data_IF_980225260116
#
_entry.id   IF_980225260116
#
_cell.length_a   1.000
_cell.length_b   1.000
_cell.length_c   1.000
_cell.angle_alpha   90.00
_cell.angle_beta   90.00
_cell.angle_gamma   90.00
#
_symmetry.space_group_name_H-M   'P 1'
#
loop_
_entity.id
_entity.type
_entity.pdbx_description
1 polymer ?
#
# COMPACT_ATOMS: atom_id res chain seq x y z
N UNK A 1 -35.60 -44.31 17.03
CA UNK A 1 -34.76 -44.03 16.76
C UNK A 1 -34.10 -42.37 16.35
N UNK A 2 -33.46 -42.28 16.99
CA UNK A 2 -32.73 -40.90 17.22
C UNK A 2 -32.53 -40.55 15.52
N UNK A 3 -33.06 -39.04 15.02
CA UNK A 3 -31.77 -38.52 14.50
C UNK A 3 -32.03 -36.54 14.42
N UNK A 4 -31.28 -36.42 14.69
CA UNK A 4 -31.45 -35.16 15.36
C UNK A 4 -30.82 -34.17 14.47
N UNK A 5 -31.98 -33.06 14.89
CA UNK A 5 -31.32 -31.82 14.13
C UNK A 5 -30.03 -31.48 13.59
N UNK A 6 -29.88 -31.16 12.27
CA UNK A 6 -28.28 -30.53 11.44
C UNK A 6 -28.63 -28.69 11.43
N UNK A 7 -28.92 -28.12 12.81
CA UNK A 7 -29.41 -26.42 12.30
C UNK A 7 -28.24 -25.85 12.60
N UNK A 8 -27.19 -26.17 13.32
CA UNK A 8 -25.97 -25.61 14.01
C UNK A 8 -25.00 -25.74 13.69
N UNK A 9 -24.47 -24.71 12.38
CA UNK A 9 -23.44 -23.84 12.15
C UNK A 9 -23.10 -23.09 10.70
N UNK A 10 -23.94 -22.12 10.55
CA UNK A 10 -24.11 -20.71 10.29
C UNK A 10 -23.77 -19.29 10.76
N UNK A 11 -23.18 -19.66 12.30
CA UNK A 11 -23.37 -18.15 12.93
C UNK A 11 -21.85 -18.23 13.20
N UNK A 12 -20.32 -19.31 12.92
CA UNK A 12 -19.74 -19.23 13.14
C UNK A 12 -18.66 -18.43 12.30
N UNK A 13 -18.84 -19.01 10.78
CA UNK A 13 -17.60 -18.22 9.86
C UNK A 13 -18.29 -17.06 9.33
N UNK A 14 -18.73 -16.27 9.69
CA UNK A 14 -18.81 -14.98 9.14
C UNK A 14 -18.18 -13.88 9.94
N UNK A 15 -18.03 -14.28 11.33
CA UNK A 15 -17.04 -13.27 11.95
C UNK A 15 -15.69 -13.36 11.80
N UNK A 16 -14.76 -13.77 11.57
CA UNK A 16 -13.66 -13.67 10.60
C UNK A 16 -13.59 -12.82 9.63
N UNK A 17 -14.14 -12.94 8.57
CA UNK A 17 -13.71 -11.61 7.90
C UNK A 17 -14.55 -9.73 8.12
N UNK A 18 -15.26 -9.87 8.94
CA UNK A 18 -15.67 -9.16 9.54
C UNK A 18 -15.05 -8.06 10.37
N UNK A 19 -13.80 -9.31 11.04
CA UNK A 19 -13.51 -8.20 12.43
C UNK A 19 -11.97 -7.98 11.44
N UNK A 20 -11.66 -8.45 10.78
CA UNK A 20 -10.34 -8.23 9.81
C UNK A 20 -10.32 -7.11 8.93
N UNK A 21 -12.05 -6.91 7.95
CA UNK A 21 -12.46 -5.70 7.78
C UNK A 21 -12.30 -4.19 8.81
N UNK A 22 -13.39 -4.48 9.69
CA UNK A 22 -12.93 -3.51 10.64
C UNK A 22 -11.81 -3.33 11.31
N UNK A 23 -10.65 -4.18 11.73
CA UNK A 23 -9.55 -3.90 11.70
C UNK A 23 -8.69 -2.99 10.99
N UNK A 24 -9.12 -3.43 9.39
CA UNK A 24 -8.13 -2.50 8.63
C UNK A 24 -8.62 -1.15 8.83
N UNK A 25 -9.77 -1.20 8.49
CA UNK A 25 -10.77 0.52 8.62
C UNK A 25 -10.33 1.11 9.97
N UNK A 26 -10.57 0.55 10.72
CA UNK A 26 -9.99 1.42 12.41
C UNK A 26 -7.75 1.42 11.98
N UNK A 27 -7.43 1.05 11.37
CA UNK A 27 -5.52 1.27 11.47
C UNK A 27 -5.30 2.24 10.18
N UNK A 28 -6.42 2.40 9.11
CA UNK A 28 -6.29 3.27 8.21
C UNK A 28 -6.93 4.83 8.96
N UNK A 29 -8.10 4.83 9.56
CA UNK A 29 -8.92 6.16 10.22
C UNK A 29 -7.78 6.28 11.10
N UNK A 30 -6.61 5.75 11.93
CA UNK A 30 -6.29 5.91 12.90
C UNK A 30 -4.67 6.53 12.12
N UNK A 31 -4.23 6.07 11.18
CA UNK A 31 -3.55 6.56 10.29
C UNK A 31 -3.85 8.43 9.44
N UNK A 32 -4.81 8.32 9.63
CA UNK A 32 -5.59 9.50 8.94
C UNK A 32 -5.16 10.45 10.14
N UNK A 33 -5.88 10.11 11.21
CA UNK A 33 -5.57 11.25 12.55
C UNK A 33 -4.38 11.13 12.93
N UNK A 34 -3.44 10.46 12.74
CA UNK A 34 -1.96 10.61 13.50
C UNK A 34 -1.73 11.81 12.13
N UNK A 35 -2.13 11.88 11.05
CA UNK A 35 -2.01 13.09 10.11
C UNK A 35 -2.25 14.79 10.88
N UNK A 36 -3.46 14.03 11.55
CA UNK A 36 -3.60 15.82 11.75
C UNK A 36 -3.04 16.21 12.95
N UNK A 37 -2.47 15.05 13.91
CA UNK A 37 -2.07 15.38 15.15
C UNK A 37 -0.34 16.34 15.25
N UNK A 38 0.22 14.75 14.08
CA UNK A 38 1.89 15.05 13.92
C UNK A 38 2.04 15.46 12.72
N UNK A 39 1.33 15.94 11.79
CA UNK A 39 1.47 16.41 10.29
C UNK A 39 1.69 15.45 9.69
N UNK A 40 1.74 16.34 7.85
CA UNK A 40 1.44 15.73 7.21
C UNK A 40 3.00 14.43 6.38
N UNK A 41 4.20 15.57 6.97
CA UNK A 41 5.11 15.02 6.86
C UNK A 41 5.96 14.05 7.50
N UNK A 42 5.14 13.78 8.76
CA UNK A 42 5.71 12.67 9.77
C UNK A 42 4.92 11.54 8.63
N UNK A 43 4.05 11.00 8.86
CA UNK A 43 3.04 10.10 8.07
C UNK A 43 3.90 10.09 6.75
N UNK A 44 4.05 10.55 5.53
CA UNK A 44 4.12 10.32 4.96
C UNK A 44 5.48 10.18 4.70
N UNK A 45 7.21 10.55 5.54
CA UNK A 45 7.92 10.17 5.98
C UNK A 45 8.20 8.89 6.05
N UNK A 46 7.07 8.20 7.30
CA UNK A 46 7.24 7.01 7.40
C UNK A 46 6.52 6.08 5.61
N UNK A 47 5.61 6.48 4.95
CA UNK A 47 4.89 5.39 4.01
C UNK A 47 6.01 5.76 2.89
N UNK A 48 6.47 6.22 2.73
CA UNK A 48 8.02 6.58 1.98
C UNK A 48 9.38 5.53 2.58
N UNK A 49 9.50 5.40 3.53
CA UNK A 49 10.60 4.75 4.26
C UNK A 49 10.04 2.95 3.74
N UNK A 50 8.53 2.83 4.18
CA UNK A 50 8.52 1.43 4.38
C UNK A 50 8.32 0.89 2.89
N UNK A 51 7.73 1.74 1.69
CA UNK A 51 7.56 1.62 0.35
C UNK A 51 8.97 1.42 -0.42
N UNK A 52 9.93 1.87 0.10
CA UNK A 52 11.15 2.23 -0.77
C UNK A 52 11.88 1.21 -1.73
N UNK A 53 11.82 0.22 -0.63
CA UNK A 53 12.40 -1.36 -1.35
C UNK A 53 11.15 -1.79 -2.31
N UNK A 54 9.81 -1.81 -2.21
CA UNK A 54 8.59 -2.08 -3.08
C UNK A 54 8.74 -1.45 -3.96
N UNK A 55 8.95 0.01 -4.18
CA UNK A 55 8.66 1.06 -5.41
C UNK A 55 10.22 0.77 -5.93
N UNK A 56 11.59 0.05 -5.34
CA UNK A 56 12.57 0.07 -5.89
C UNK A 56 13.47 1.81 -5.65
N UNK A 57 12.79 2.31 -5.44
CA UNK A 57 14.06 3.70 -4.93
C UNK A 57 12.91 4.69 -4.24
N UNK A 58 13.76 5.15 -3.32
CA UNK A 58 12.88 6.43 -2.75
C UNK A 58 12.32 7.42 -3.03
N UNK A 59 13.26 7.77 -4.51
CA UNK A 59 12.67 8.67 -5.57
C UNK A 59 11.19 8.47 -5.97
N UNK A 60 10.78 6.94 -6.24
CA UNK A 60 9.64 6.31 -6.81
C UNK A 60 8.61 6.05 -5.47
N UNK A 61 9.09 5.59 -4.25
CA UNK A 61 8.29 5.60 -3.76
C UNK A 61 7.66 6.85 -2.88
N UNK A 62 8.48 8.29 -3.33
CA UNK A 62 8.21 10.01 -2.87
C UNK A 62 7.06 10.00 -4.02
N UNK A 63 7.49 9.81 -5.23
CA UNK A 63 6.70 9.86 -6.46
C UNK A 63 4.74 9.10 -6.16
N UNK A 64 4.74 7.59 -5.95
CA UNK A 64 3.66 7.37 -5.25
C UNK A 64 3.11 7.86 -4.30
N UNK A 65 3.65 8.11 -3.35
CA UNK A 65 2.39 8.54 -1.78
C UNK A 65 2.09 10.09 -2.34
N UNK A 66 3.42 10.84 -3.24
CA UNK A 66 2.64 12.45 -3.32
C UNK A 66 1.89 12.20 -4.98
N UNK A 67 1.73 11.68 -5.51
CA UNK A 67 1.06 11.55 -6.74
C UNK A 67 -0.43 11.30 -6.04
N UNK A 68 -0.38 9.99 -5.17
CA UNK A 68 -1.65 9.17 -4.75
C UNK A 68 -2.27 10.25 -3.64
N UNK A 69 -1.77 11.42 -3.17
CA UNK A 69 -2.10 12.55 -2.03
C UNK A 69 -2.82 13.08 -2.97
N UNK A 70 -2.10 13.35 -4.12
CA UNK A 70 -2.28 15.09 -3.99
C UNK A 70 -3.11 14.92 -5.93
N UNK A 71 -3.64 13.11 -6.54
CA UNK A 71 -4.18 13.14 -7.53
C UNK A 71 -3.36 13.47 -8.69
N UNK A 72 -2.07 13.06 -8.98
CA UNK A 72 -1.14 13.53 -10.10
C UNK A 72 -0.68 12.92 -10.12
N UNK A 73 0.10 13.41 -11.24
CA UNK A 73 0.89 11.75 -12.22
C UNK A 73 1.89 11.58 -11.16
N UNK A 74 1.91 10.25 -11.13
CA UNK A 74 3.21 9.57 -10.50
C UNK A 74 4.01 8.81 -11.84
N UNK A 75 5.39 9.10 -11.82
CA UNK A 75 6.53 8.57 -12.67
C UNK A 75 7.58 7.97 -12.04
N UNK A 76 7.50 6.18 -12.40
CA UNK A 76 8.62 5.81 -11.91
C UNK A 76 9.26 4.85 -12.97
N UNK A 77 10.42 5.18 -12.26
CA UNK A 77 12.31 4.88 -12.71
C UNK A 77 12.59 3.56 -12.15
N UNK A 78 12.64 2.42 -13.54
CA UNK A 78 13.20 1.25 -12.65
C UNK A 78 14.11 0.76 -14.37
N UNK A 79 15.10 -0.37 -13.17
CA UNK A 79 16.06 -1.26 -13.91
C UNK A 79 14.84 -2.48 -15.12
N UNK A 80 14.92 -2.41 -16.16
CA UNK A 80 14.31 -3.68 -16.99
C UNK A 80 15.46 -5.28 -16.96
N UNK A 81 15.14 -6.23 -16.61
CA UNK A 81 16.07 -7.47 -16.93
C UNK A 81 16.59 -7.18 -18.44
N UNK A 82 17.86 -6.93 -18.11
CA UNK A 82 19.03 -6.61 -18.94
C UNK A 82 19.66 -5.05 -19.15
N UNK A 83 19.61 -4.36 -17.73
CA UNK A 83 19.82 -2.81 -17.52
C UNK A 83 19.67 -1.76 -18.22
N UNK A 84 18.51 -2.26 -19.39
CA UNK A 84 17.60 -1.27 -19.62
C UNK A 84 16.57 -0.06 -18.39
N UNK A 85 16.77 0.95 -18.87
CA UNK A 85 16.05 2.05 -17.85
C UNK A 85 14.41 1.58 -18.03
N UNK A 86 13.44 1.88 -17.51
CA UNK A 86 12.20 1.73 -17.96
C UNK A 86 11.65 2.90 -17.02
N UNK A 87 11.11 3.57 -18.00
CA UNK A 87 10.02 4.92 -16.90
C UNK A 87 8.37 4.30 -17.70
N UNK A 88 7.67 4.83 -16.39
CA UNK A 88 6.27 4.33 -16.53
C UNK A 88 5.36 5.47 -15.89
N UNK A 89 4.76 5.92 -16.35
CA UNK A 89 4.13 7.10 -16.08
C UNK A 89 2.56 7.03 -16.08
N UNK A 90 1.59 7.47 -14.85
CA UNK A 90 0.57 7.08 -14.60
C UNK A 90 -0.22 8.06 -13.41
N UNK A 91 -1.58 8.39 -14.08
CA UNK A 91 -2.42 9.05 -13.35
C UNK A 91 -3.77 8.82 -12.46
N UNK A 92 -3.31 8.50 -11.03
CA UNK A 92 -4.33 7.51 -10.07
C UNK A 92 -5.79 7.84 -10.97
N UNK A 93 -6.92 6.60 -11.44
CA UNK A 93 -8.05 6.89 -11.55
C UNK A 93 -8.89 7.53 -10.24
N UNK A 94 -8.35 7.65 -9.80
CA UNK A 94 -9.41 8.04 -8.04
C UNK A 94 -9.16 9.51 -7.32
N UNK A 95 -10.25 9.87 -6.78
CA UNK A 95 -9.61 11.17 -6.12
C UNK A 95 -8.61 11.26 -5.54
N UNK A 96 -7.86 12.21 -4.90
CA UNK A 96 -7.06 12.74 -3.50
C UNK A 96 -7.03 11.38 -2.54
N UNK A 97 -6.21 11.20 -2.13
CA UNK A 97 -6.52 9.83 -0.97
C UNK A 97 -5.95 10.63 0.49
N UNK A 98 -6.35 10.27 1.22
CA UNK A 98 -6.23 10.09 2.89
C UNK A 98 -5.02 9.43 2.75
N UNK A 99 -3.65 9.44 3.94
CA UNK A 99 -2.65 9.08 4.28
C UNK A 99 -2.62 7.60 4.67
N UNK A 100 -4.03 6.80 5.38
CA UNK A 100 -4.06 5.73 5.82
C UNK A 100 -4.77 4.46 4.79
N UNK A 101 -5.19 5.89 3.06
CA UNK A 101 -6.09 4.95 2.12
C UNK A 101 -4.69 5.01 1.10
N UNK A 102 -3.97 5.91 1.49
CA UNK A 102 -2.22 5.62 0.31
C UNK A 102 -1.71 4.11 0.58
N UNK A 103 -1.11 4.38 2.30
CA UNK A 103 -0.58 3.27 2.59
C UNK A 103 -1.65 1.87 2.65
N UNK A 104 -2.53 1.91 2.64
CA UNK A 104 -3.33 0.61 2.53
C UNK A 104 -3.40 -0.04 1.13
N UNK A 105 -3.95 0.99 0.37
CA UNK A 105 -3.44 0.92 -1.45
C UNK A 105 -2.39 -0.12 -1.52
N UNK A 106 -1.44 1.02 -1.12
CA UNK A 106 0.41 0.19 -1.61
C UNK A 106 0.87 -1.02 -0.74
N UNK A 107 0.33 -1.70 0.30
CA UNK A 107 -0.07 -2.31 0.82
C UNK A 107 -0.44 -3.66 0.03
N UNK A 108 -2.29 -3.55 -0.29
CA UNK A 108 -2.51 -4.34 -0.81
C UNK A 108 -1.99 -4.66 -2.92
N UNK A 109 -1.26 -3.72 -3.19
CA UNK A 109 -0.88 -3.65 -4.59
C UNK A 109 0.49 -4.73 -4.42
N UNK A 110 1.48 -4.69 -3.48
CA UNK A 110 2.71 -5.06 -2.92
C UNK A 110 1.75 -6.92 -2.75
N UNK A 111 0.91 -7.08 -1.98
CA UNK A 111 0.36 -8.24 -1.21
C UNK A 111 0.27 -9.05 -2.55
N UNK A 112 -1.04 -8.13 -3.83
CA UNK A 112 -0.96 -9.19 -4.82
C UNK A 112 -0.10 -9.54 -5.52
N UNK A 113 1.03 -8.82 -5.57
CA UNK A 113 2.63 -9.36 -6.43
C UNK A 113 3.16 -10.30 -5.87
N UNK A 114 3.04 -10.00 -4.55
CA UNK A 114 3.62 -10.93 -4.15
C UNK A 114 3.06 -12.50 -4.32
N UNK A 115 1.57 -12.56 -4.34
CA UNK A 115 1.06 -14.01 -4.61
C UNK A 115 1.41 -14.12 -6.48
N UNK A 116 1.74 -13.38 -6.77
CA UNK A 116 2.79 -13.72 -8.17
C UNK A 116 4.46 -14.01 -7.97
N UNK A 117 4.60 -13.93 -6.38
CA UNK A 117 6.00 -14.27 -6.79
C UNK A 117 6.65 -13.13 -6.87
N UNK A 118 6.34 -11.57 -7.03
CA UNK A 118 6.98 -10.35 -7.79
C UNK A 118 6.88 -9.50 -6.17
N UNK A 119 8.16 -9.73 -5.54
CA UNK A 119 9.43 -8.80 -4.44
C UNK A 119 8.92 -7.90 -4.22
N UNK A 120 10.18 -7.65 -6.09
CA UNK A 120 10.70 -6.75 -6.89
C UNK A 120 10.41 -5.79 -7.88
N UNK A 121 8.91 -5.45 -7.63
CA UNK A 121 8.28 -5.16 -8.66
C UNK A 121 8.74 -4.24 -9.57
N UNK A 122 9.05 -4.32 -11.22
CA UNK A 122 8.40 -3.32 -12.43
C UNK A 122 7.96 -2.24 -11.97
N UNK A 123 8.21 -0.83 -12.78
CA UNK A 123 7.62 -0.28 -12.66
C UNK A 123 6.00 -0.15 -13.58
N UNK A 124 6.07 -0.58 -14.77
CA UNK A 124 5.04 -1.47 -15.01
C UNK A 124 4.08 -2.85 -14.07
N UNK A 125 4.55 -3.30 -13.53
CA UNK A 125 3.96 -4.07 -12.66
C UNK A 125 2.96 -3.54 -11.52
N UNK A 126 4.03 -2.23 -10.76
CA UNK A 126 3.80 -1.33 -9.69
C UNK A 126 2.11 -0.97 -10.22
N UNK A 127 2.47 -0.24 -11.49
CA UNK A 127 1.38 0.59 -12.31
C UNK A 127 -0.16 -0.18 -12.73
N UNK A 128 0.34 -1.44 -12.82
CA UNK A 128 -0.72 -2.70 -13.24
C UNK A 128 -1.52 -2.94 -12.24
N UNK A 129 -0.75 -3.27 -10.83
CA UNK A 129 -1.28 -3.93 -9.44
C UNK A 129 -1.68 -2.66 -9.02
N UNK A 130 -1.36 -0.92 -9.41
CA UNK A 130 -2.16 -0.09 -8.77
C UNK A 130 -3.71 0.43 -9.54
N UNK A 131 -2.77 0.53 -10.86
CA UNK A 131 -4.27 1.25 -12.01
C UNK A 131 -4.40 0.12 -12.65
N UNK A 132 -4.58 -1.26 -12.74
CA UNK A 132 -5.12 -2.39 -13.45
C UNK A 132 -4.05 -2.79 -14.65
N UNK A 133 -4.11 -3.19 -15.34
CA UNK A 133 -3.42 -3.82 -16.47
C UNK A 133 -3.12 -5.18 -16.64
N UNK A 134 -2.36 -5.54 -17.71
CA UNK A 134 -1.33 -6.88 -17.99
C UNK A 134 -0.33 -6.55 -17.11
N UNK A 135 0.43 -7.86 -16.56
CA UNK A 135 1.81 -8.04 -16.04
C UNK A 135 2.20 -9.14 -17.01
N UNK A 136 3.49 -9.77 -17.52
CA UNK A 136 4.13 -10.88 -17.77
C UNK A 136 4.46 -11.50 -16.12
N UNK A 137 4.29 -12.44 -15.75
CA UNK A 137 4.80 -13.35 -14.91
C UNK A 137 5.64 -14.68 -15.07
N UNK A 138 6.48 -14.87 -14.59
CA UNK A 138 7.84 -15.78 -14.79
C UNK A 138 8.82 -15.81 -15.31
N UNK A 139 9.39 -16.84 -15.78
CA UNK A 139 10.31 -16.48 -16.89
C UNK A 139 9.74 -16.88 -18.14
N UNK A 140 8.57 -17.78 -18.23
CA UNK A 140 7.65 -17.91 -19.15
C UNK A 140 7.08 -16.75 -19.78
N UNK A 141 6.96 -15.79 -19.11
CA UNK A 141 6.20 -14.74 -19.78
C UNK A 141 4.88 -14.75 -19.81
N UNK A 142 3.91 -15.58 -18.78
CA UNK A 142 2.25 -15.59 -18.45
C UNK A 142 1.97 -14.27 -18.64
N UNK A 143 0.84 -13.87 -19.43
CA UNK A 143 0.32 -12.91 -19.46
C UNK A 143 -0.99 -13.07 -18.32
N UNK A 144 -1.12 -12.40 -16.95
CA UNK A 144 -1.84 -12.16 -16.07
C UNK A 144 -2.16 -11.10 -16.13
N UNK A 145 -3.73 -10.36 -16.23
CA UNK A 145 -5.02 -9.15 -15.78
C UNK A 145 -5.07 -9.36 -14.22
N UNK A 146 -4.23 -8.18 -13.68
CA UNK A 146 -4.02 -7.54 -12.46
C UNK A 146 -5.20 -6.47 -12.95
N UNK A 147 -6.66 -6.92 -11.55
CA UNK A 147 -7.60 -5.82 -11.81
C UNK A 147 -6.66 -4.62 -10.48
N UNK A 148 -7.10 -3.58 -10.52
CA UNK A 148 -5.62 -2.31 -9.66
C UNK A 148 -6.70 -2.01 -8.55
N UNK A 149 -5.46 -1.88 -7.46
CA UNK A 149 -6.31 -1.56 -6.07
C UNK A 149 -7.12 -0.20 -6.40
N UNK A 150 -6.78 1.03 -7.05
CA UNK A 150 -6.82 2.03 -7.47
C UNK A 150 -8.34 2.10 -8.08
N UNK A 151 -7.80 1.23 -9.38
CA UNK A 151 -9.12 1.03 -10.70
C UNK A 151 -10.66 1.00 -9.53
N UNK A 152 -10.18 -0.44 -9.11
CA UNK A 152 -11.38 -1.08 -8.16
C UNK A 152 -11.87 -0.11 -6.89
N UNK A 153 -10.87 0.60 -6.54
CA UNK A 153 -11.64 2.07 -5.40
C UNK A 153 -12.20 3.28 -6.04
N UNK A 154 -11.84 3.78 -7.64
CA UNK A 154 -12.71 4.34 -8.62
C UNK A 154 -13.77 4.24 -8.73
N UNK A 155 -14.12 3.26 -8.98
CA UNK A 155 -15.63 2.32 -8.70
C UNK A 155 -16.74 2.32 -7.51
N UNK A 156 -16.19 3.18 -6.46
CA UNK A 156 -16.55 2.92 -5.22
C UNK A 156 -16.72 1.42 -4.61
N UNK A 157 -15.49 0.94 -4.53
CA UNK A 157 -15.89 -0.16 -3.60
C UNK A 157 -14.68 -0.02 -3.00
N UNK A 158 -15.30 -0.12 -1.62
CA UNK A 158 -14.74 -0.08 -0.15
C UNK A 158 -13.64 -1.49 -0.47
N UNK A 159 -12.80 -1.48 0.85
CA UNK A 159 -11.27 -1.66 0.73
C UNK A 159 -11.64 -3.36 1.20
N UNK A 160 -12.41 -4.04 1.92
CA UNK A 160 -13.03 -4.83 2.16
C UNK A 160 -13.56 -5.66 0.92
N UNK A 161 -14.37 -5.38 -0.27
CA UNK A 161 -14.37 -5.62 -1.34
C UNK A 161 -13.76 -5.84 -2.27
N UNK A 162 -12.56 -4.96 -2.50
CA UNK A 162 -11.39 -4.94 -3.28
C UNK A 162 -10.60 -6.54 -2.64
N UNK A 163 -10.23 -6.47 -1.37
CA UNK A 163 -9.86 -7.27 -0.74
C UNK A 163 -9.74 -8.76 -1.44
N UNK A 164 -11.53 -8.67 -0.99
CA UNK A 164 -11.98 -10.12 -1.46
C UNK A 164 -11.80 -10.51 -3.09
N UNK A 165 -12.08 -9.44 -3.86
CA UNK A 165 -11.66 -9.49 -5.22
C UNK A 165 -10.63 -9.58 -5.78
N UNK A 166 -9.56 -9.39 -5.14
CA UNK A 166 -7.99 -9.43 -5.42
C UNK A 166 -7.40 -11.39 -4.49
N UNK A 167 -8.18 -11.89 -3.47
CA UNK A 167 -7.93 -12.82 -2.70
C UNK A 167 -6.75 -12.05 -1.33
N UNK A 168 -7.15 -10.62 -1.18
CA UNK A 168 -5.81 -10.16 -0.47
C UNK A 168 -5.93 -10.79 1.16
N UNK A 169 -5.43 -10.90 2.08
CA UNK A 169 -5.73 -10.95 3.35
C UNK A 169 -5.47 -9.81 4.00
N UNK A 170 -6.90 -9.52 4.78
CA UNK A 170 -6.72 -8.11 5.93
C UNK A 170 -6.38 -8.07 6.42
N UNK A 171 -6.17 -8.98 7.71
CA UNK A 171 -6.16 -9.39 8.55
C UNK A 171 -4.51 -8.94 9.07
N UNK A 172 -3.47 -9.90 8.23
CA UNK A 172 -2.50 -9.27 7.95
C UNK A 172 -1.96 -7.61 7.55
N UNK A 173 -2.63 -7.43 6.33
CA UNK A 173 -2.49 -5.68 6.62
C UNK A 173 -2.64 -4.81 7.37
N UNK A 174 -3.93 -5.11 8.32
CA UNK A 174 -4.14 -4.59 9.35
C UNK A 174 -3.34 -4.59 10.38
N UNK A 175 -2.80 -5.55 10.83
CA UNK A 175 -1.23 -5.66 11.51
C UNK A 175 -0.10 -5.57 11.00
N UNK A 176 0.55 -5.18 9.71
CA UNK A 176 0.96 -4.08 9.26
C UNK A 176 0.90 -2.86 9.78
N UNK A 177 -0.38 -2.25 9.23
CA UNK A 177 -0.72 -0.99 9.68
C UNK A 177 -0.43 -0.30 10.74
N UNK A 178 -0.99 -1.31 12.00
CA UNK A 178 -0.68 -1.28 13.49
C UNK A 178 0.77 -0.68 13.82
N UNK A 179 1.90 -1.34 13.06
CA UNK A 179 3.10 -1.42 13.55
C UNK A 179 3.12 0.16 13.01
N UNK A 180 3.22 0.46 11.60
CA UNK A 180 2.98 1.55 11.03
C UNK A 180 2.73 2.79 11.84
N UNK A 181 1.50 2.16 12.35
CA UNK A 181 0.86 3.75 13.27
C UNK A 181 1.55 3.71 14.67
N UNK A 182 2.41 2.67 15.25
CA UNK A 182 3.05 2.47 16.11
C UNK A 182 4.61 3.44 15.76
N UNK A 183 4.79 3.12 15.05
CA UNK A 183 6.15 3.80 14.69
C UNK A 183 6.50 5.07 14.45
N UNK A 184 4.84 5.33 13.39
CA UNK A 184 4.59 7.11 13.52
C UNK A 184 4.44 7.61 15.00
N UNK A 185 3.94 7.48 15.58
CA UNK A 185 3.83 7.78 17.05
C UNK A 185 5.29 7.76 17.53
N UNK A 186 6.02 6.74 17.63
CA UNK A 186 7.16 6.85 18.36
C UNK A 186 8.30 7.72 17.58
N UNK A 187 8.61 7.99 16.62
CA UNK A 187 8.99 8.81 15.50
C UNK A 187 8.71 10.33 16.44
N UNK A 188 7.22 10.23 16.06
CA UNK A 188 6.86 11.62 16.70
C UNK A 188 7.00 12.29 17.80
N UNK A 189 6.87 11.37 18.29
CA UNK A 189 7.11 11.84 19.81
C UNK A 189 8.47 11.69 20.56
N UNK A 190 9.92 11.37 19.53
CA UNK A 190 10.87 11.62 19.54
C UNK A 190 11.57 13.05 19.64
N UNK A 191 12.29 14.24 20.49
CA UNK A 191 12.43 15.23 20.48
C UNK A 191 14.11 15.02 20.01
N UNK A 192 14.34 14.42 18.56
CA UNK A 192 15.59 14.91 18.36
C UNK A 192 15.61 14.23 16.37
N UNK A 193 15.13 15.31 15.23
CA UNK A 193 15.70 14.95 14.01
C UNK A 193 15.44 16.43 13.41
N UNK A 194 15.68 17.58 14.60
CA UNK A 194 15.50 19.04 13.52
C UNK A 194 17.45 19.22 13.72
N UNK A 195 17.84 19.31 12.79
CA UNK A 195 19.35 19.81 12.72
C UNK A 195 20.49 18.78 13.02
N UNK A 196 20.53 18.31 11.76
CA UNK A 196 22.18 17.81 11.59
C UNK A 196 22.40 18.47 9.67
N UNK A 197 22.42 19.75 9.42
CA UNK A 197 23.06 20.58 8.62
C UNK A 197 23.55 21.61 9.06
N UNK A 198 23.94 22.13 10.07
CA UNK A 198 24.55 22.94 10.54
C UNK A 198 26.17 22.60 10.50
N UNK A 199 26.84 23.25 10.25
CA UNK A 199 28.54 23.84 10.61
C UNK A 199 29.73 22.76 9.88
N UNK A 200 29.90 22.48 8.67
CA UNK A 200 31.52 22.83 8.53
C UNK A 200 31.12 24.08 7.70
N UNK A 201 31.32 24.93 8.16
CA UNK A 201 32.08 26.18 7.98
C UNK A 201 33.99 25.76 7.79
N UNK A 202 34.37 26.34 6.70
CA UNK A 202 35.49 26.34 6.92
C UNK A 202 36.34 26.62 7.97
N UNK A 203 37.81 26.07 8.09
CA UNK A 203 38.56 26.90 8.93
C UNK A 203 40.27 26.85 8.04
N UNK A 204 40.82 28.08 8.23
CA UNK A 204 41.37 28.50 7.26
C UNK A 204 42.84 27.86 6.96
#
# INVERSE_FOLDING_TARGET
>A
MKTTDNVISLAGQLAAPVLAQSAADSQLRSMDHLTEILGETAVQSRAIADFTEFAGSEANAQSLVFGLRNGRRITLVGAMRGRRLCVTTFTPPTQPLGNGSIYLSLLMAADRLAAFRITSPTPQQLQAALGGGMIAIGSQAKIALLQGVLQLRSQGMNWARIAHVQGTPLGPIAARMTVANHDIVTDGLSPSRVSATQTRRLSL
#
